data_IF_082197448144
#
_entry.id   IF_082197448144
#
_cell.length_a   1.000
_cell.length_b   1.000
_cell.length_c   1.000
_cell.angle_alpha   90.00
_cell.angle_beta   90.00
_cell.angle_gamma   90.00
#
_symmetry.space_group_name_H-M   'P 1'
#
loop_
_entity.id
_entity.type
_entity.pdbx_description
1 polymer ?
#
# COMPACT_ATOMS: atom_id res chain seq x y z
N UNK A 1 -44.81 6.54 16.98
CA UNK A 1 -43.82 5.47 16.82
C UNK A 1 -43.05 5.65 15.87
N UNK A 2 -42.45 6.18 15.44
CA UNK A 2 -41.72 6.75 14.18
C UNK A 2 -40.66 7.44 14.11
N UNK A 3 -40.59 8.66 14.37
CA UNK A 3 -39.13 9.59 14.59
C UNK A 3 -38.21 8.81 15.76
N UNK A 4 -38.06 8.05 16.54
CA UNK A 4 -36.82 7.88 17.66
C UNK A 4 -36.17 6.59 16.76
N UNK A 5 -36.89 5.55 16.21
CA UNK A 5 -36.82 4.57 15.16
C UNK A 5 -35.95 5.31 14.06
N UNK A 6 -36.69 5.64 13.24
CA UNK A 6 -35.81 6.43 12.11
C UNK A 6 -34.46 6.85 12.41
N UNK A 7 -34.07 7.40 13.68
CA UNK A 7 -33.22 8.81 13.97
C UNK A 7 -31.84 7.24 14.42
N UNK A 8 -32.58 6.35 15.13
CA UNK A 8 -31.57 5.44 15.52
C UNK A 8 -31.25 4.73 14.23
N UNK A 9 -31.88 4.21 13.17
CA UNK A 9 -31.21 3.76 11.85
C UNK A 9 -30.69 4.45 11.34
N UNK A 10 -30.67 5.78 11.11
CA UNK A 10 -29.97 6.93 10.63
C UNK A 10 -28.58 6.35 11.22
N UNK A 11 -28.62 7.04 12.82
CA UNK A 11 -27.36 6.66 13.22
C UNK A 11 -26.35 5.31 13.63
N UNK A 12 -27.15 4.37 13.34
CA UNK A 12 -26.49 3.48 12.47
C UNK A 12 -25.95 2.81 11.68
N UNK A 13 -26.43 3.52 10.64
CA UNK A 13 -26.39 3.72 9.11
C UNK A 13 -25.21 4.03 8.23
N UNK A 14 -24.71 5.60 9.66
CA UNK A 14 -23.56 6.01 9.85
C UNK A 14 -22.41 5.46 10.81
N UNK A 15 -23.02 4.78 11.58
CA UNK A 15 -21.53 3.96 12.18
C UNK A 15 -21.08 3.20 11.87
N UNK A 16 -21.61 2.57 10.58
CA UNK A 16 -20.55 1.17 9.52
C UNK A 16 -19.74 1.79 8.44
N UNK A 17 -19.26 2.94 8.70
CA UNK A 17 -18.16 3.79 8.29
C UNK A 17 -17.04 3.70 8.92
N UNK A 18 -16.09 3.23 9.95
CA UNK A 18 -15.47 2.57 10.83
C UNK A 18 -14.48 1.93 11.06
N UNK A 19 -14.10 0.92 10.29
CA UNK A 19 -13.43 0.18 10.18
C UNK A 19 -12.37 -0.43 8.92
N UNK A 20 -11.46 0.41 8.49
CA UNK A 20 -10.15 -0.11 7.98
C UNK A 20 -9.55 -0.24 8.74
N UNK A 21 -9.55 -1.72 9.23
CA UNK A 21 -8.36 -2.60 10.04
C UNK A 21 -7.41 -1.55 10.34
N UNK A 22 -7.01 -1.18 11.68
CA UNK A 22 -5.53 -0.43 11.85
C UNK A 22 -4.61 -1.24 10.94
N UNK A 23 -4.02 -0.56 10.72
CA UNK A 23 -2.44 -1.13 9.95
C UNK A 23 -1.57 -0.97 10.98
N UNK A 24 -1.09 -1.86 11.71
CA UNK A 24 -0.67 -1.56 13.07
C UNK A 24 0.61 -1.01 12.60
N UNK A 25 1.35 -1.66 11.01
CA UNK A 25 2.42 -0.89 10.64
C UNK A 25 2.73 -1.08 9.20
N UNK A 26 2.51 -0.03 8.51
CA UNK A 26 2.68 -0.17 6.97
C UNK A 26 3.69 0.14 6.54
N UNK A 27 4.45 0.03 6.82
CA UNK A 27 5.65 -0.08 6.63
C UNK A 27 6.85 -1.68 6.99
N UNK A 28 6.05 -2.14 7.91
CA UNK A 28 6.42 -3.29 8.13
C UNK A 28 5.40 -4.66 6.90
N UNK A 29 4.37 -3.91 6.57
CA UNK A 29 3.52 -4.50 5.81
C UNK A 29 4.46 -4.68 4.54
N UNK A 30 4.42 -3.21 4.01
CA UNK A 30 5.05 -3.43 2.65
C UNK A 30 6.58 -3.88 2.34
N UNK A 31 7.42 -3.61 3.53
CA UNK A 31 8.66 -4.79 3.34
C UNK A 31 8.43 -6.00 3.85
N UNK A 32 7.57 -7.11 4.41
CA UNK A 32 6.85 -8.36 4.16
C UNK A 32 6.82 -8.27 2.91
N UNK A 33 5.92 -7.53 1.89
CA UNK A 33 5.51 -8.13 0.78
C UNK A 33 5.85 -7.87 -0.20
N UNK A 34 7.27 -7.26 -0.72
CA UNK A 34 7.86 -6.59 -1.49
C UNK A 34 9.76 -7.15 -1.32
N UNK A 35 10.28 -7.20 -2.57
CA UNK A 35 11.80 -7.70 -2.58
C UNK A 35 12.52 -6.33 -3.38
N UNK A 36 13.46 -6.34 -3.45
CA UNK A 36 14.61 -5.56 -4.53
C UNK A 36 14.18 -6.31 -6.39
N UNK A 37 13.73 -5.02 -7.05
CA UNK A 37 13.70 -5.53 -8.00
C UNK A 37 15.42 -5.45 -8.89
N UNK A 38 15.96 -6.53 -9.29
CA UNK A 38 17.27 -7.10 -9.92
C UNK A 38 17.46 -7.67 -11.18
N UNK A 39 17.38 -6.96 -12.28
CA UNK A 39 17.21 -7.79 -13.19
C UNK A 39 18.50 -7.90 -14.29
N UNK A 40 18.45 -9.14 -14.78
CA UNK A 40 19.63 -9.33 -15.54
C UNK A 40 20.43 -8.29 -16.36
N UNK A 41 21.56 -8.37 -17.18
CA UNK A 41 21.36 -6.77 -18.07
C UNK A 41 21.13 -7.19 -19.41
N UNK A 42 20.84 -8.15 -20.08
CA UNK A 42 19.77 -8.54 -21.48
C UNK A 42 18.28 -8.11 -20.56
N UNK A 43 17.75 -7.93 -19.67
CA UNK A 43 16.71 -7.55 -19.14
C UNK A 43 16.25 -5.61 -19.22
N UNK A 44 17.27 -5.59 -18.56
CA UNK A 44 17.84 -4.33 -18.44
C UNK A 44 17.87 -3.41 -19.40
N UNK A 45 18.76 -3.64 -20.58
CA UNK A 45 18.41 -3.45 -21.44
C UNK A 45 17.46 -3.28 -22.92
N UNK A 46 16.57 -3.70 -22.36
CA UNK A 46 15.04 -3.87 -23.04
C UNK A 46 14.02 -2.88 -22.35
N UNK A 47 14.20 -2.67 -21.04
CA UNK A 47 13.23 -2.00 -20.52
C UNK A 47 12.75 -0.74 -20.71
N UNK A 48 11.44 -0.40 -20.77
CA UNK A 48 11.53 1.03 -21.38
C UNK A 48 11.78 1.60 -20.29
N UNK A 49 11.85 3.53 -21.02
CA UNK A 49 11.34 4.34 -19.29
C UNK A 49 11.10 4.19 -18.39
N UNK A 50 9.31 4.16 -18.83
CA UNK A 50 8.68 4.18 -17.37
C UNK A 50 8.79 2.40 -16.32
N UNK A 51 9.18 1.87 -17.20
CA UNK A 51 9.64 0.65 -16.34
C UNK A 51 10.58 0.20 -15.34
N UNK A 52 12.12 1.29 -15.92
CA UNK A 52 12.95 2.05 -15.13
C UNK A 52 12.50 2.74 -14.30
N UNK A 53 11.74 3.78 -13.91
CA UNK A 53 11.00 4.85 -13.31
C UNK A 53 10.31 3.61 -12.32
N UNK A 54 9.19 2.84 -12.62
CA UNK A 54 9.06 2.19 -11.65
C UNK A 54 9.76 1.29 -10.97
N UNK A 55 10.74 0.45 -11.66
CA UNK A 55 11.79 -0.34 -10.89
C UNK A 55 12.26 0.66 -10.20
N UNK A 56 13.09 1.64 -10.40
CA UNK A 56 13.77 2.70 -9.65
C UNK A 56 13.20 3.33 -8.28
N UNK A 57 11.83 3.42 -8.70
CA UNK A 57 10.66 4.41 -7.09
C UNK A 57 11.06 3.13 -6.19
N UNK A 58 10.74 1.78 -6.63
CA UNK A 58 10.47 0.29 -5.86
C UNK A 58 11.60 0.21 -5.23
N UNK A 59 12.20 0.35 -5.62
CA UNK A 59 14.28 0.08 -5.05
C UNK A 59 14.19 1.34 -4.13
N UNK A 60 14.30 2.51 -4.23
CA UNK A 60 14.58 3.50 -3.75
C UNK A 60 13.69 3.51 -2.44
N UNK A 61 12.24 3.19 -2.21
CA UNK A 61 11.46 2.90 -1.34
C UNK A 61 12.00 1.80 -0.40
N UNK A 62 12.13 0.87 -0.80
CA UNK A 62 12.73 -0.55 -0.32
C UNK A 62 14.35 -0.29 0.45
N UNK A 63 15.12 1.11 0.15
CA UNK A 63 16.40 1.43 0.34
C UNK A 63 16.26 2.29 1.90
N UNK A 64 14.92 2.86 2.00
CA UNK A 64 14.10 3.49 2.59
C UNK A 64 13.56 3.28 3.68
N UNK A 65 13.10 2.23 3.51
CA UNK A 65 11.98 1.68 4.57
C UNK A 65 12.21 0.29 4.82
N UNK A 66 12.91 -0.43 4.27
CA UNK A 66 13.17 -1.59 4.72
C UNK A 66 15.21 -2.36 4.59
N UNK A 67 15.71 -0.88 4.49
CA UNK A 67 17.10 -1.18 4.83
C UNK A 67 17.75 -1.88 3.56
N UNK A 68 16.93 -1.81 1.99
CA UNK A 68 17.57 -2.69 0.87
C UNK A 68 19.21 -2.28 0.75
N UNK A 69 19.82 -2.89 0.10
CA UNK A 69 21.02 -2.16 -0.10
C UNK A 69 21.28 -2.40 -1.69
N UNK A 70 21.55 -1.26 -2.31
CA UNK A 70 21.77 -0.61 -3.73
C UNK A 70 22.02 -1.78 -4.64
#
# INVERSE_FOLDING_TARGET
MGTAVRLLVLILALAGCVSTALIDDARKIWCDNNQPIRPSVAVFAVMTRPELDDMNALNAKGVEWCHWRP
#
